data_IF_359544841295
#
_entry.id   IF_359544841295
#
_cell.length_a   1.000
_cell.length_b   1.000
_cell.length_c   1.000
_cell.angle_alpha   90.00
_cell.angle_beta   90.00
_cell.angle_gamma   90.00
#
_symmetry.space_group_name_H-M   'P 1'
#
loop_
_entity.id
_entity.type
_entity.pdbx_description
1 polymer ?
#
# COMPACT_ATOMS: atom_id res chain seq x y z
N UNK A 1 14.35 17.07 0.78
CA UNK A 1 13.43 15.47 0.29
C UNK A 1 12.40 16.18 0.12
N UNK A 2 11.93 15.73 -1.21
CA UNK A 2 10.83 16.31 -2.06
C UNK A 2 9.51 15.35 -1.67
N UNK A 3 8.32 16.17 -1.86
CA UNK A 3 7.14 15.24 -0.88
C UNK A 3 6.30 13.97 -1.85
N UNK A 4 6.72 13.72 -3.35
CA UNK A 4 6.47 12.98 -3.76
C UNK A 4 7.29 11.56 -3.62
N UNK A 5 8.40 11.63 -3.34
CA UNK A 5 9.94 10.49 -3.00
C UNK A 5 9.29 10.06 -2.02
N UNK A 6 9.00 10.60 -0.49
CA UNK A 6 8.36 9.76 0.83
C UNK A 6 6.92 9.46 0.44
N UNK A 7 6.14 9.41 -0.70
CA UNK A 7 5.51 8.82 -0.92
C UNK A 7 5.55 7.00 -1.68
N UNK A 8 6.38 7.64 -2.21
CA UNK A 8 6.83 6.33 -3.35
C UNK A 8 7.69 5.26 -2.29
N UNK A 9 8.13 5.86 -1.49
CA UNK A 9 9.00 5.16 -0.18
C UNK A 9 8.47 3.99 0.75
N UNK A 10 6.86 5.03 0.77
CA UNK A 10 6.00 4.66 2.15
C UNK A 10 5.38 2.86 0.90
N UNK A 11 5.30 3.25 -0.50
CA UNK A 11 4.41 2.51 -1.20
C UNK A 11 5.43 1.36 -1.22
N UNK A 12 6.64 1.21 -1.41
CA UNK A 12 7.56 0.47 -1.70
C UNK A 12 8.04 -0.27 -0.32
N UNK A 13 8.12 0.41 0.62
CA UNK A 13 7.71 -0.30 2.36
C UNK A 13 6.63 -1.70 2.05
N UNK A 14 5.44 -0.57 2.06
CA UNK A 14 4.26 -1.48 2.24
C UNK A 14 4.66 -3.11 1.47
N UNK A 15 4.97 -2.57 0.05
CA UNK A 15 5.34 -4.02 -0.74
C UNK A 15 6.25 -4.77 -0.17
N UNK A 16 7.26 -4.40 0.22
CA UNK A 16 7.99 -5.01 1.08
C UNK A 16 7.29 -6.05 2.57
N UNK A 17 6.82 -4.88 2.99
CA UNK A 17 6.54 -5.78 4.19
C UNK A 17 5.73 -6.25 4.18
N UNK A 18 4.95 -6.47 2.92
CA UNK A 18 3.73 -7.84 2.28
C UNK A 18 4.66 -8.98 2.05
N UNK A 19 5.35 -8.78 1.39
CA UNK A 19 6.49 -10.18 0.98
C UNK A 19 6.93 -10.41 2.01
N UNK A 20 7.49 -9.88 3.05
CA UNK A 20 8.25 -10.62 4.42
C UNK A 20 6.75 -11.26 5.08
N UNK A 21 5.70 -10.80 4.94
CA UNK A 21 4.50 -11.38 5.74
C UNK A 21 4.21 -12.59 4.95
N UNK A 22 4.51 -12.55 3.81
CA UNK A 22 3.91 -13.90 3.17
C UNK A 22 4.79 -14.32 3.55
N UNK A 23 6.41 -14.71 3.19
CA UNK A 23 7.21 -15.10 3.04
C UNK A 23 7.74 -15.78 4.65
N UNK A 24 7.09 -15.18 5.68
CA UNK A 24 6.84 -15.85 7.51
C UNK A 24 5.39 -16.75 7.53
N UNK A 25 4.71 -16.22 6.79
CA UNK A 25 3.01 -16.91 7.10
C UNK A 25 3.58 -18.40 5.82
N UNK A 26 4.48 -18.36 4.97
CA UNK A 26 4.84 -19.55 4.08
C UNK A 26 5.80 -20.52 4.77
N UNK A 27 6.65 -19.86 5.38
CA UNK A 27 7.69 -20.70 6.36
C UNK A 27 6.95 -21.16 7.81
N UNK A 28 5.65 -20.62 8.11
CA UNK A 28 5.11 -21.10 9.39
C UNK A 28 4.53 -22.26 9.16
N UNK A 29 4.04 -22.11 7.42
CA UNK A 29 3.51 -23.69 6.83
C UNK A 29 5.10 -25.23 6.81
N UNK A 30 6.19 -24.30 6.43
CA UNK A 30 7.25 -25.36 6.32
C UNK A 30 8.04 -25.86 7.59
N UNK A 31 7.95 -25.16 8.44
CA UNK A 31 8.60 -25.80 9.82
C UNK A 31 7.70 -25.92 10.88
N UNK A 32 8.04 -27.01 11.34
CA UNK A 32 7.35 -28.22 12.50
C UNK A 32 6.84 -27.39 13.49
N UNK A 33 5.68 -27.41 14.07
CA UNK A 33 4.88 -28.67 13.62
C UNK A 33 4.20 -28.28 12.48
N UNK A 34 3.96 -29.30 11.67
CA UNK A 34 3.29 -28.60 10.58
C UNK A 34 1.98 -29.04 10.54
N UNK A 35 1.08 -28.38 10.04
CA UNK A 35 -0.62 -28.55 9.89
C UNK A 35 -0.99 -27.17 11.30
N UNK A 36 -0.37 -26.72 11.96
CA UNK A 36 -1.04 -25.87 13.39
C UNK A 36 -0.05 -24.35 12.47
N UNK A 37 -0.82 -23.50 12.22
CA UNK A 37 0.15 -21.98 11.86
C UNK A 37 -0.32 -21.66 13.45
N UNK A 38 0.43 -20.99 14.07
CA UNK A 38 0.84 -20.60 15.49
C UNK A 38 -0.33 -19.54 14.82
N UNK A 39 -0.87 -19.16 16.20
CA UNK A 39 -1.85 -17.77 15.90
C UNK A 39 -1.21 -16.45 15.86
N UNK A 40 -0.29 -16.46 15.82
CA UNK A 40 0.70 -14.87 16.21
C UNK A 40 1.33 -14.88 15.23
N UNK A 41 1.48 -15.90 14.05
CA UNK A 41 2.19 -15.84 12.86
C UNK A 41 1.19 -15.12 12.02
N UNK A 42 -0.42 -15.90 11.98
CA UNK A 42 -1.72 -15.43 11.53
C UNK A 42 -2.22 -13.70 11.90
N UNK A 43 -1.86 -13.51 13.10
CA UNK A 43 -1.87 -12.02 13.50
C UNK A 43 -1.37 -11.03 13.30
N UNK A 44 0.19 -11.98 12.86
CA UNK A 44 1.28 -10.99 12.44
C UNK A 44 0.96 -10.47 11.38
N UNK A 45 0.50 -11.57 10.35
CA UNK A 45 0.60 -11.43 8.68
C UNK A 45 -0.49 -10.51 8.53
N UNK A 46 -1.60 -10.47 9.21
CA UNK A 46 -3.44 -9.69 9.30
C UNK A 46 -2.25 -8.14 10.24
N UNK A 47 -1.90 -7.50 10.59
CA UNK A 47 -1.34 -6.50 10.88
C UNK A 47 -0.08 -6.02 9.72
N UNK A 48 0.48 -7.01 9.08
CA UNK A 48 1.47 -6.71 7.34
C UNK A 48 0.20 -5.98 6.56
N UNK A 49 -1.31 -6.93 6.25
CA UNK A 49 -2.11 -6.79 6.24
C UNK A 49 -2.97 -5.28 5.51
N UNK A 50 -3.01 -5.35 7.24
CA UNK A 50 -3.53 -4.06 7.55
C UNK A 50 -2.89 -2.65 7.08
N UNK A 51 -1.46 -2.82 7.69
CA UNK A 51 -0.56 -1.84 6.71
C UNK A 51 -0.07 -1.29 6.18
N UNK A 52 -0.44 -2.49 4.79
CA UNK A 52 -0.01 -2.65 3.44
C UNK A 52 -1.56 -1.41 2.53
N UNK A 53 -2.75 -2.11 3.02
CA UNK A 53 -3.96 -2.22 2.85
C UNK A 53 -3.98 -0.37 3.25
N UNK A 54 -4.01 0.21 4.11
CA UNK A 54 -3.95 1.81 4.90
C UNK A 54 -3.05 2.24 3.76
N UNK A 55 -2.10 2.28 3.39
CA UNK A 55 -0.67 2.55 2.86
C UNK A 55 -1.44 2.80 1.50
N UNK A 56 -1.77 1.48 0.58
CA UNK A 56 -2.25 1.48 -0.89
C UNK A 56 -3.89 2.55 -0.73
N UNK A 57 -4.16 2.21 0.10
CA UNK A 57 -5.82 3.08 0.14
C UNK A 57 -5.76 4.31 0.12
N UNK A 58 -4.74 4.99 0.64
CA UNK A 58 -4.27 6.52 0.52
C UNK A 58 -3.70 6.78 -0.30
N UNK A 59 -2.82 5.89 -1.05
CA UNK A 59 -1.92 5.98 -2.00
C UNK A 59 -2.92 6.65 -3.54
N UNK A 60 -4.23 5.12 -4.00
CA UNK A 60 -4.87 5.56 -5.08
C UNK A 60 -5.91 6.49 -4.63
N UNK A 61 -6.25 6.94 -3.42
CA UNK A 61 -7.17 8.00 -3.28
C UNK A 61 -6.88 9.33 -3.34
N UNK A 62 -5.23 9.49 -3.47
CA UNK A 62 -4.30 10.69 -3.49
C UNK A 62 -3.96 10.87 -4.88
N UNK A 63 -3.87 9.51 -5.99
CA UNK A 63 -3.87 9.81 -7.42
C UNK A 63 -5.01 10.11 -8.24
N UNK A 64 -6.46 9.24 -7.63
CA UNK A 64 -7.61 9.73 -7.93
C UNK A 64 -7.94 10.90 -7.88
N UNK A 65 -7.90 11.44 -7.27
CA UNK A 65 -7.94 13.47 -6.37
C UNK A 65 -7.12 13.90 -7.05
N UNK A 66 -5.62 13.70 -7.31
CA UNK A 66 -5.00 14.57 -8.49
C UNK A 66 -5.35 14.64 -9.53
N UNK A 67 -6.01 13.85 -10.35
CA UNK A 67 -6.41 13.56 -12.01
C UNK A 67 -7.34 14.23 -11.80
N UNK A 68 -8.52 13.96 -10.89
CA UNK A 68 -9.39 14.85 -11.08
C UNK A 68 -9.32 16.23 -10.39
N UNK A 69 -8.63 16.78 -9.95
CA UNK A 69 -8.21 17.89 -9.86
C UNK A 69 -7.46 18.80 -10.84
N UNK A 70 -5.97 17.98 -11.65
CA UNK A 70 -6.24 17.97 -12.44
C UNK A 70 -6.90 18.68 -13.81
N UNK A 71 -7.99 17.73 -13.68
CA UNK A 71 -8.61 18.11 -15.20
C UNK A 71 -9.84 19.17 -14.82
N UNK A 72 -9.90 19.41 -13.72
CA UNK A 72 -11.02 20.91 -13.41
C UNK A 72 -9.86 21.82 -13.79
N UNK A 73 -8.52 21.92 -13.57
CA UNK A 73 -7.66 22.85 -13.47
C UNK A 73 -7.64 23.15 -15.62
N UNK A 74 -7.59 21.96 -16.21
CA UNK A 74 -7.40 22.17 -17.83
C UNK A 74 -8.83 22.55 -17.94
N UNK A 75 -9.71 22.28 -17.46
CA UNK A 75 -10.83 22.75 -17.68
C UNK A 75 -11.12 24.41 -17.67
N UNK A 76 -10.45 25.09 -17.08
CA UNK A 76 -10.70 26.64 -16.39
C UNK A 76 -9.56 27.10 -17.22
N UNK A 77 -8.52 26.77 -17.67
CA UNK A 77 -7.76 27.04 -18.21
C UNK A 77 -8.32 27.53 -19.63
N UNK A 78 -8.89 25.98 -20.29
CA UNK A 78 -9.72 25.97 -21.62
C UNK A 78 -10.84 27.28 -21.49
N UNK A 79 -11.59 27.49 -20.51
CA UNK A 79 -12.80 28.44 -20.37
C UNK A 79 -12.33 30.04 -19.86
N UNK A 80 -10.79 30.16 -19.95
CA UNK A 80 -10.50 31.70 -19.94
C UNK A 80 -9.59 32.21 -20.84
N UNK A 81 -9.70 31.37 -22.41
CA UNK A 81 -9.28 32.04 -23.48
C UNK A 81 -10.19 32.31 -23.96
N UNK A 82 -11.69 32.24 -24.03
CA UNK A 82 -12.69 32.80 -24.60
C UNK A 82 -13.27 33.99 -24.18
#
# INVERSE_FOLDING_TARGET
MTKETRTDIQIYSAIAMLIAGVALATAGFIVAPTGIISDSVLLFFAQCLIYAGSIFGVSIYIHTKFAELKSRFDTIEEGGIQ
#
